data_IF_634683690708
#
_entry.id   IF_634683690708
#
_cell.length_a   1.000
_cell.length_b   1.000
_cell.length_c   1.000
_cell.angle_alpha   90.00
_cell.angle_beta   90.00
_cell.angle_gamma   90.00
#
_symmetry.space_group_name_H-M   'P 1'
#
loop_
_entity.id
_entity.type
_entity.pdbx_description
1 polymer ?
#
# COMPACT_ATOMS: atom_id res chain seq x y z
N UNK A 1 5.46 -21.67 27.56
CA UNK A 1 5.93 -21.13 26.21
C UNK A 1 5.40 -19.71 26.22
N UNK A 2 6.53 -19.18 25.97
CA UNK A 2 7.03 -18.14 25.82
C UNK A 2 6.35 -17.08 24.67
N UNK A 3 5.29 -16.28 24.15
CA UNK A 3 5.18 -15.76 23.31
C UNK A 3 6.09 -15.32 22.67
N UNK A 4 5.62 -15.30 21.00
CA UNK A 4 6.86 -15.13 20.14
C UNK A 4 7.07 -13.44 20.31
N UNK A 5 8.80 -13.64 20.53
CA UNK A 5 9.65 -12.01 20.96
C UNK A 5 8.70 -11.42 19.15
N UNK A 6 8.21 -10.31 18.90
CA UNK A 6 8.45 -9.64 18.20
C UNK A 6 9.78 -8.93 18.09
N UNK A 7 10.55 -9.11 16.92
CA UNK A 7 11.92 -8.31 16.85
C UNK A 7 12.09 -7.02 16.17
N UNK A 8 10.82 -6.81 15.96
CA UNK A 8 10.62 -5.25 15.45
C UNK A 8 10.20 -4.53 16.68
N UNK A 9 9.57 -4.66 17.76
CA UNK A 9 9.28 -3.97 18.76
C UNK A 9 10.44 -2.79 18.91
N UNK A 10 10.07 -1.32 18.39
CA UNK A 10 11.03 -0.07 18.56
C UNK A 10 10.61 0.07 20.49
N UNK A 11 11.67 0.95 20.83
CA UNK A 11 12.26 1.38 22.19
C UNK A 11 10.76 2.10 22.67
N UNK A 12 10.06 2.36 22.06
CA UNK A 12 8.75 2.85 22.82
C UNK A 12 7.78 1.61 22.99
N UNK A 13 8.22 0.51 22.68
CA UNK A 13 7.03 -0.79 23.16
C UNK A 13 5.81 -0.76 21.94
N UNK A 14 6.05 0.47 20.84
CA UNK A 14 5.06 0.07 19.72
C UNK A 14 5.69 -1.15 18.32
N UNK A 15 4.41 -1.99 18.48
CA UNK A 15 4.37 -2.68 17.18
C UNK A 15 4.36 -2.50 16.23
N UNK A 16 5.19 -2.79 15.22
CA UNK A 16 5.07 -2.18 13.66
C UNK A 16 3.91 -2.73 13.30
N UNK A 17 3.51 -2.16 12.17
CA UNK A 17 2.78 -2.57 11.08
C UNK A 17 3.13 -3.68 10.02
N UNK A 18 2.56 -4.06 9.43
CA UNK A 18 3.24 -4.95 8.36
C UNK A 18 3.90 -4.23 7.09
N UNK A 19 3.53 -3.00 6.85
CA UNK A 19 4.10 -1.80 6.09
C UNK A 19 4.93 -1.24 6.31
N UNK A 20 5.27 -0.89 7.86
CA UNK A 20 6.43 -0.41 8.41
C UNK A 20 7.75 -1.25 8.27
N UNK A 21 6.99 -2.88 8.60
CA UNK A 21 7.97 -3.83 8.67
C UNK A 21 9.08 -4.82 7.56
N UNK A 22 7.64 -4.37 6.67
CA UNK A 22 8.45 -4.10 5.26
C UNK A 22 9.44 -3.22 4.66
N UNK A 23 8.73 -2.32 4.58
CA UNK A 23 9.86 -0.68 4.59
C UNK A 23 11.24 -1.42 5.22
N UNK A 24 11.68 -1.81 5.73
CA UNK A 24 12.78 -1.95 7.05
C UNK A 24 13.41 -2.84 5.93
N UNK A 25 12.79 -3.65 5.79
CA UNK A 25 13.85 -5.22 4.67
C UNK A 25 13.74 -4.59 3.42
N UNK A 26 12.46 -3.92 2.75
CA UNK A 26 13.57 -3.27 1.49
C UNK A 26 14.12 -1.89 1.76
N UNK A 27 14.49 -1.45 2.36
CA UNK A 27 15.45 -0.50 3.41
C UNK A 27 17.02 -1.39 3.88
N UNK A 28 16.91 -2.42 3.67
CA UNK A 28 17.80 -3.55 3.72
C UNK A 28 18.70 -3.02 5.19
N UNK A 29 17.72 -2.70 6.11
CA UNK A 29 17.51 -2.35 7.91
C UNK A 29 17.52 -3.16 8.63
N UNK A 30 16.87 -4.98 7.72
CA UNK A 30 16.38 -6.00 8.66
C UNK A 30 17.26 -6.44 8.86
N UNK A 31 17.63 -7.44 10.06
CA UNK A 31 17.97 -8.20 10.56
C UNK A 31 17.92 -9.52 10.04
N UNK A 32 18.21 -10.55 9.79
CA UNK A 32 17.81 -12.15 9.42
C UNK A 32 16.79 -12.87 10.26
N UNK A 33 17.01 -12.12 11.56
CA UNK A 33 15.82 -12.44 12.66
C UNK A 33 14.68 -11.98 11.98
N UNK A 34 14.62 -10.58 11.73
CA UNK A 34 13.44 -10.26 11.65
C UNK A 34 13.27 -10.50 10.08
N UNK A 35 13.84 -10.58 8.71
CA UNK A 35 13.23 -10.91 7.70
C UNK A 35 12.63 -12.10 8.46
N UNK A 36 13.14 -13.39 9.16
CA UNK A 36 12.83 -14.81 9.21
C UNK A 36 11.32 -14.57 9.83
N UNK A 37 11.71 -14.19 11.20
CA UNK A 37 9.96 -13.23 11.79
C UNK A 37 8.91 -12.74 10.91
N UNK A 38 9.52 -11.52 9.87
CA UNK A 38 8.05 -11.16 9.08
C UNK A 38 7.81 -12.38 7.87
N UNK A 39 8.61 -13.42 7.29
CA UNK A 39 8.02 -14.11 6.03
C UNK A 39 7.01 -15.51 7.16
N UNK A 40 7.39 -15.61 8.37
CA UNK A 40 6.41 -16.39 9.34
C UNK A 40 4.77 -15.33 9.74
N UNK A 41 5.34 -14.47 9.71
CA UNK A 41 4.36 -13.07 10.36
C UNK A 41 3.50 -13.25 9.20
N UNK A 42 3.71 -13.21 7.74
CA UNK A 42 2.54 -12.96 7.05
C UNK A 42 2.10 -14.28 6.35
N UNK A 43 2.41 -15.34 6.53
CA UNK A 43 1.43 -16.50 6.62
C UNK A 43 0.58 -16.51 7.56
N UNK A 44 0.54 -15.62 8.59
CA UNK A 44 -0.38 -15.45 9.53
C UNK A 44 -1.49 -14.23 9.49
N UNK A 45 -0.83 -13.66 8.54
CA UNK A 45 -1.07 -12.15 8.82
C UNK A 45 -1.86 -12.24 7.12
N UNK A 46 -2.45 -12.71 6.45
CA UNK A 46 -3.39 -13.17 5.44
C UNK A 46 -4.66 -12.52 5.29
N UNK A 47 -5.31 -12.45 6.99
CA UNK A 47 -6.56 -11.95 7.38
C UNK A 47 -6.53 -9.97 6.80
N UNK A 48 -5.14 -9.26 6.94
CA UNK A 48 -5.12 -8.12 6.39
C UNK A 48 -4.95 -7.87 4.65
N UNK A 49 -4.20 -9.02 4.30
CA UNK A 49 -4.65 -9.17 2.65
C UNK A 49 -5.82 -9.43 1.99
N UNK A 50 -6.43 -9.66 2.81
CA UNK A 50 -7.51 -10.00 2.07
C UNK A 50 -8.73 -8.90 2.43
N UNK A 51 -8.57 -7.74 3.33
CA UNK A 51 -9.44 -7.13 3.62
C UNK A 51 -9.08 -6.19 2.20
N UNK A 52 -7.17 -6.04 1.70
CA UNK A 52 -7.30 -5.06 1.05
C UNK A 52 -7.62 -5.86 -0.74
N UNK A 53 -7.58 -7.39 -0.54
CA UNK A 53 -7.81 -7.59 -2.06
C UNK A 53 -9.57 -7.25 -2.14
N UNK A 54 -10.13 -7.44 -0.89
CA UNK A 54 -11.52 -7.04 -0.81
C UNK A 54 -12.07 -5.56 -1.94
N UNK A 55 -11.18 -4.32 -0.74
CA UNK A 55 -11.16 -2.75 -1.18
C UNK A 55 -10.38 -2.81 -2.63
N UNK A 56 -9.47 -3.28 -2.76
CA UNK A 56 -9.32 -3.92 -4.56
C UNK A 56 -10.25 -3.93 -5.32
N UNK A 57 -11.02 -5.31 -5.03
CA UNK A 57 -11.80 -5.85 -6.07
C UNK A 57 -13.33 -4.65 -5.83
N UNK A 58 -13.58 -4.02 -4.43
CA UNK A 58 -14.83 -2.67 -4.77
C UNK A 58 -14.04 -1.81 -5.72
N UNK A 59 -13.02 -1.68 -5.56
CA UNK A 59 -12.38 -0.06 -6.45
C UNK A 59 -12.35 -0.47 -8.11
N UNK A 60 -12.07 -1.71 -8.33
CA UNK A 60 -11.78 -2.24 -9.77
C UNK A 60 -13.63 -2.23 -10.33
N UNK A 61 -14.68 -2.65 -9.16
CA UNK A 61 -15.80 -3.03 -9.85
C UNK A 61 -16.15 -1.58 -9.99
N UNK A 62 -16.17 -1.10 -9.10
CA UNK A 62 -16.75 0.54 -9.15
C UNK A 62 -16.23 1.28 -10.39
N UNK A 63 -14.82 1.33 -10.65
CA UNK A 63 -14.36 1.67 -11.85
C UNK A 63 -15.47 1.32 -13.18
N UNK A 64 -15.04 -0.29 -13.12
CA UNK A 64 -15.80 -0.71 -14.42
C UNK A 64 -17.32 -0.28 -14.45
N UNK A 65 -17.82 -0.44 -13.61
CA UNK A 65 -19.81 0.18 -13.34
C UNK A 65 -19.99 1.44 -13.52
N UNK A 66 -19.11 2.30 -12.84
CA UNK A 66 -19.90 3.77 -12.44
C UNK A 66 -18.99 4.49 -13.26
N UNK A 67 -17.73 3.91 -13.20
CA UNK A 67 -16.69 5.44 -13.85
C UNK A 67 -16.05 5.00 -15.13
N UNK A 68 -16.69 4.61 -15.91
CA UNK A 68 -16.25 3.94 -17.52
C UNK A 68 -16.63 4.66 -18.59
N UNK A 69 -16.97 6.09 -18.15
CA UNK A 69 -17.02 6.79 -19.66
C UNK A 69 -15.76 7.50 -19.24
N UNK A 70 -15.01 7.33 -19.94
CA UNK A 70 -14.02 8.30 -20.36
C UNK A 70 -14.28 9.59 -20.83
N UNK A 71 -13.41 10.44 -20.46
CA UNK A 71 -13.81 11.83 -19.81
C UNK A 71 -13.75 12.27 -22.15
N UNK A 72 -14.78 13.37 -22.59
CA UNK A 72 -14.19 13.52 -23.71
C UNK A 72 -13.30 14.22 -24.49
N UNK A 73 -12.63 13.81 -25.49
CA UNK A 73 -11.15 13.31 -25.85
C UNK A 73 -11.20 15.36 -25.81
N UNK A 74 -12.18 15.65 -26.33
CA UNK A 74 -11.79 17.36 -26.39
C UNK A 74 -12.24 18.19 -25.50
N UNK A 75 -12.51 17.47 -24.30
CA UNK A 75 -12.22 17.97 -23.14
C UNK A 75 -11.24 18.00 -22.33
N UNK A 76 -10.59 16.81 -22.48
CA UNK A 76 -9.32 16.52 -21.83
C UNK A 76 -7.99 17.40 -23.03
N UNK A 77 -8.13 17.19 -23.99
CA UNK A 77 -7.40 18.14 -24.86
C UNK A 77 -7.49 19.48 -24.40
N UNK A 78 -8.89 20.35 -23.77
CA UNK A 78 -9.09 21.58 -23.29
C UNK A 78 -8.04 22.14 -22.21
N UNK A 79 -8.31 20.86 -21.14
CA UNK A 79 -7.82 20.77 -20.06
C UNK A 79 -6.78 21.06 -20.23
N UNK A 80 -5.45 19.81 -20.61
CA UNK A 80 -3.99 20.15 -20.87
C UNK A 80 -3.82 21.59 -21.39
N UNK A 81 -4.45 22.36 -22.82
CA UNK A 81 -4.21 22.96 -23.23
C UNK A 81 -4.25 24.46 -22.16
N UNK A 82 -5.29 24.64 -21.61
CA UNK A 82 -5.44 25.88 -20.35
C UNK A 82 -3.82 24.95 -19.20
N UNK A 83 -3.91 24.53 -18.88
CA UNK A 83 -2.67 24.06 -17.75
C UNK A 83 -1.80 24.46 -18.35
N UNK A 84 -1.14 24.14 -19.83
CA UNK A 84 0.34 24.74 -20.46
C UNK A 84 0.03 26.00 -20.39
N UNK A 85 -0.76 26.63 -20.68
CA UNK A 85 -1.13 28.16 -20.51
C UNK A 85 -0.57 28.36 -19.50
N UNK A 86 -1.04 28.25 -18.14
CA UNK A 86 -1.28 28.65 -16.69
C UNK A 86 -0.27 28.44 -16.39
N UNK A 87 1.10 27.44 -16.93
CA UNK A 87 2.38 27.08 -16.36
C UNK A 87 3.60 27.93 -16.85
N UNK A 88 3.12 28.62 -17.90
CA UNK A 88 4.26 29.78 -18.46
C UNK A 88 4.16 30.66 -18.25
N UNK A 89 3.54 30.91 -16.86
CA UNK A 89 3.67 32.95 -16.53
C UNK A 89 4.17 32.78 -15.51
#
# INVERSE_FOLDING_TARGET
MTPPHNPFILADGKKPTCMEMLQLILDGEATAEQQHYFKVHMDKCMPCFKTYSLDATIKELLQDKCCKDVAPAELIEQIKLQISQNQAG
#
